data_IF_431011138787
#
_entry.id   IF_431011138787
#
_cell.length_a   1.000
_cell.length_b   1.000
_cell.length_c   1.000
_cell.angle_alpha   90.00
_cell.angle_beta   90.00
_cell.angle_gamma   90.00
#
_symmetry.space_group_name_H-M   'P 1'
#
loop_
_entity.id
_entity.type
_entity.pdbx_description
1 polymer ?
#
# COMPACT_ATOMS: atom_id res chain seq x y z
N UNK A 1 10.94 14.78 -4.48
CA UNK A 1 10.47 13.68 -3.38
C UNK A 1 9.97 12.72 -4.34
N UNK A 2 9.99 11.26 -4.33
CA UNK A 2 9.06 10.47 -5.08
C UNK A 2 8.24 9.56 -4.19
N UNK A 3 6.69 9.46 -4.39
CA UNK A 3 6.58 8.44 -3.45
C UNK A 3 5.34 7.34 -4.45
N UNK A 4 5.62 6.02 -4.35
CA UNK A 4 4.87 4.90 -4.94
C UNK A 4 4.36 4.68 -3.89
N UNK A 5 2.86 4.39 -4.74
CA UNK A 5 1.60 3.54 -4.05
C UNK A 5 1.47 2.77 -4.98
N UNK A 6 1.77 1.38 -4.12
CA UNK A 6 1.98 -0.13 -4.67
C UNK A 6 1.13 -1.08 -4.42
N UNK A 7 0.05 -1.08 -4.80
CA UNK A 7 -1.17 -2.04 -4.54
C UNK A 7 -1.76 -3.16 -5.52
N UNK A 8 -1.88 -4.05 -4.94
CA UNK A 8 -2.83 -5.45 -5.97
C UNK A 8 -4.40 -4.64 -6.53
N UNK A 9 -4.59 -4.74 -7.70
CA UNK A 9 -5.60 -4.96 -8.16
C UNK A 9 -6.14 -3.10 -8.43
N UNK A 10 -7.16 -3.42 -9.18
CA UNK A 10 -7.73 -2.05 -10.22
C UNK A 10 -8.21 -1.35 -9.70
N UNK A 11 -8.78 -0.02 -9.40
CA UNK A 11 -10.06 0.95 -8.97
C UNK A 11 -11.25 0.89 -10.12
N UNK A 12 -12.16 0.34 -9.50
CA UNK A 12 -13.28 0.13 -10.39
C UNK A 12 -14.34 1.08 -10.01
N UNK A 13 -14.57 1.45 -8.57
CA UNK A 13 -15.51 2.33 -8.52
C UNK A 13 -14.97 3.63 -8.75
N UNK A 14 -16.04 4.43 -9.55
CA UNK A 14 -15.44 5.80 -10.26
C UNK A 14 -15.45 6.50 -9.13
N UNK A 15 -16.01 6.92 -8.24
CA UNK A 15 -16.45 8.10 -6.89
C UNK A 15 -14.85 7.72 -6.17
N UNK A 16 -14.08 6.51 -6.02
CA UNK A 16 -12.97 6.18 -5.45
C UNK A 16 -12.23 6.62 -6.54
N UNK A 17 -11.86 6.86 -7.36
CA UNK A 17 -11.12 6.58 -8.48
C UNK A 17 -11.08 8.38 -8.49
N UNK A 18 -12.21 9.20 -8.58
CA UNK A 18 -11.90 10.62 -8.17
C UNK A 18 -12.10 11.41 -6.90
N UNK A 19 -11.76 10.86 -6.48
CA UNK A 19 -10.99 11.32 -4.80
C UNK A 19 -9.90 11.18 -5.24
N UNK A 20 -9.51 9.98 -5.50
CA UNK A 20 -7.77 9.79 -5.43
C UNK A 20 -6.94 10.88 -6.46
N UNK A 21 -7.77 10.92 -7.89
CA UNK A 21 -7.14 12.00 -8.55
C UNK A 21 -7.42 13.45 -7.63
N UNK A 22 -8.44 13.70 -7.31
CA UNK A 22 -8.61 14.68 -6.95
C UNK A 22 -7.29 15.45 -5.71
N UNK A 23 -6.68 13.97 -4.56
CA UNK A 23 -6.11 13.93 -3.84
C UNK A 23 -4.18 14.15 -4.55
N UNK A 24 -4.22 13.27 -5.47
CA UNK A 24 -3.20 13.47 -6.39
C UNK A 24 -2.85 15.02 -6.95
N UNK A 25 -3.91 15.43 -7.17
CA UNK A 25 -3.86 16.67 -7.78
C UNK A 25 -3.02 18.02 -6.61
N UNK A 26 -3.81 17.65 -5.22
CA UNK A 26 -3.38 18.20 -4.04
C UNK A 26 -1.66 18.07 -3.56
N UNK A 27 -1.36 16.87 -3.91
CA UNK A 27 -0.36 16.83 -3.30
C UNK A 27 0.95 16.90 -4.22
N UNK A 28 1.00 17.23 -5.96
CA UNK A 28 2.11 17.81 -6.63
C UNK A 28 2.93 18.81 -6.05
N UNK A 29 2.42 19.67 -5.52
CA UNK A 29 3.38 21.14 -4.96
C UNK A 29 4.29 20.32 -4.38
N UNK A 30 4.13 19.12 -3.19
CA UNK A 30 4.94 18.76 -2.49
C UNK A 30 5.41 17.29 -2.78
N UNK A 31 5.00 16.59 -3.20
CA UNK A 31 5.79 14.81 -3.62
C UNK A 31 5.18 14.93 -5.36
N UNK A 32 6.21 14.37 -6.28
CA UNK A 32 5.69 13.11 -7.22
C UNK A 32 5.02 11.82 -7.09
N UNK A 33 3.82 11.78 -6.85
CA UNK A 33 2.96 10.63 -6.42
C UNK A 33 2.98 9.48 -7.45
N UNK A 34 3.09 8.90 -7.53
CA UNK A 34 2.61 7.57 -8.94
C UNK A 34 1.81 6.83 -8.00
N UNK A 35 0.92 5.66 -8.77
CA UNK A 35 0.31 4.60 -8.16
C UNK A 35 0.52 3.46 -9.86
N UNK A 36 1.44 2.55 -8.57
CA UNK A 36 1.57 0.98 -9.58
C UNK A 36 0.18 0.17 -9.08
N UNK A 37 -0.83 -0.33 -10.12
CA UNK A 37 -1.24 -1.55 -9.80
C UNK A 37 -0.94 -2.64 -10.23
N UNK A 38 -0.77 -3.26 -9.22
CA UNK A 38 -0.74 -5.21 -9.72
C UNK A 38 -1.82 -6.05 -10.12
N UNK A 39 -1.85 -7.19 -10.81
CA UNK A 39 -2.80 -7.70 -11.08
C UNK A 39 -2.81 -8.30 -9.40
N UNK A 40 -4.65 -8.91 -9.65
CA UNK A 40 -5.18 -9.69 -8.51
C UNK A 40 -4.89 -11.24 -8.71
N UNK A 41 -4.27 -11.87 -8.02
CA UNK A 41 -4.11 -13.49 -8.08
C UNK A 41 -5.90 -13.87 -7.72
N UNK A 42 -6.34 -14.68 -8.87
CA UNK A 42 -7.62 -15.36 -8.05
C UNK A 42 -8.06 -15.55 -7.12
N UNK A 43 -8.58 -15.83 -6.39
CA UNK A 43 -9.14 -16.32 -5.33
C UNK A 43 -10.02 -17.06 -5.66
N UNK A 44 -9.82 -19.23 -5.36
CA UNK A 44 -10.72 -19.85 -5.34
C UNK A 44 -12.04 -19.62 -4.87
N UNK A 45 -13.15 -20.21 -5.81
CA UNK A 45 -14.73 -19.61 -4.94
C UNK A 45 -14.36 -21.39 -3.75
N UNK A 46 -14.73 -21.14 -2.47
CA UNK A 46 -14.61 -21.67 -1.35
C UNK A 46 -13.33 -22.20 -1.37
N UNK A 47 -11.99 -20.85 -1.07
CA UNK A 47 -10.67 -21.40 -1.23
C UNK A 47 -10.45 -21.93 0.46
N UNK A 48 -9.65 -22.73 0.48
CA UNK A 48 -9.20 -23.17 1.52
C UNK A 48 -8.30 -22.30 2.43
N UNK A 49 -7.64 -22.12 3.48
CA UNK A 49 -6.76 -21.50 3.97
C UNK A 49 -5.45 -21.38 3.50
N UNK A 50 -5.16 -22.91 2.80
CA UNK A 50 -3.93 -22.93 1.98
C UNK A 50 -4.10 -22.46 0.98
N UNK A 51 -5.04 -22.19 0.11
CA UNK A 51 -5.08 -21.99 -0.80
C UNK A 51 -4.85 -20.07 -0.81
N UNK A 52 -5.85 -19.44 0.35
CA UNK A 52 -5.88 -18.20 0.44
C UNK A 52 -4.47 -17.69 1.16
N UNK A 53 -3.85 -18.64 1.64
CA UNK A 53 -2.24 -18.33 1.74
C UNK A 53 -1.12 -18.28 0.26
N UNK A 54 -1.44 -19.47 -0.47
CA UNK A 54 -0.60 -19.27 -1.26
C UNK A 54 -0.96 -17.78 -2.46
N UNK A 55 -2.20 -17.46 -2.57
CA UNK A 55 -3.08 -16.31 -3.13
C UNK A 55 -1.95 -15.11 -2.53
N UNK A 56 -2.04 -14.87 -1.04
CA UNK A 56 -1.04 -13.84 -0.30
C UNK A 56 0.03 -14.12 -0.62
N UNK A 57 0.76 -15.23 -1.26
CA UNK A 57 2.81 -15.24 -1.16
C UNK A 57 2.48 -14.76 -2.84
N UNK A 58 2.05 -15.22 -3.95
CA UNK A 58 2.04 -14.86 -4.73
C UNK A 58 1.85 -13.24 -4.98
N UNK A 59 1.13 -12.71 -4.43
CA UNK A 59 0.87 -11.46 -4.57
C UNK A 59 1.73 -10.54 -3.46
N UNK A 60 2.20 -10.97 -2.72
CA UNK A 60 3.42 -10.81 -1.47
C UNK A 60 4.74 -10.53 -2.96
N UNK A 61 4.94 -12.06 -3.30
CA UNK A 61 6.56 -11.55 -4.11
C UNK A 61 6.07 -10.32 -5.55
N UNK A 62 5.02 -10.22 -6.34
CA UNK A 62 4.44 -9.64 -7.18
C UNK A 62 4.78 -7.91 -6.26
N UNK A 63 4.41 -7.96 -5.19
CA UNK A 63 4.59 -6.48 -4.72
C UNK A 63 6.10 -6.41 -4.35
N UNK A 64 6.85 -7.20 -3.54
CA UNK A 64 8.21 -7.19 -3.59
C UNK A 64 8.94 -6.95 -4.66
N UNK A 65 8.63 -7.46 -5.99
CA UNK A 65 9.63 -7.62 -7.05
C UNK A 65 8.99 -5.98 -7.37
N UNK A 66 8.14 -5.24 -7.54
CA UNK A 66 7.90 -4.37 -8.22
C UNK A 66 8.14 -2.84 -7.13
N UNK A 67 8.76 -3.08 -5.76
CA UNK A 67 9.21 -2.03 -5.21
C UNK A 67 10.25 -1.38 -6.45
N UNK A 68 10.41 0.09 -6.68
CA UNK A 68 11.25 1.21 -7.25
C UNK A 68 12.25 0.76 -6.88
N UNK A 69 13.64 0.12 -7.25
CA UNK A 69 14.94 0.76 -6.40
C UNK A 69 15.03 1.72 -5.92
N UNK A 70 15.77 2.09 -4.88
CA UNK A 70 15.89 3.36 -3.98
C UNK A 70 14.66 3.64 -3.35
N UNK A 71 13.71 3.34 -3.40
CA UNK A 71 12.11 3.58 -2.68
C UNK A 71 12.66 2.84 -1.20
N UNK A 72 12.01 3.40 0.05
CA UNK A 72 12.07 2.40 1.33
C UNK A 72 10.60 2.07 1.03
N UNK A 73 10.43 1.29 1.73
CA UNK A 73 8.80 0.41 1.70
C UNK A 73 8.30 0.62 2.93
N UNK A 74 6.65 0.74 2.81
CA UNK A 74 6.46 0.72 4.20
C UNK A 74 5.48 0.17 3.56
N UNK A 75 4.74 -0.76 4.65
CA UNK A 75 3.70 -2.12 4.42
C UNK A 75 2.34 -1.23 5.25
N UNK A 76 1.41 -1.18 4.69
CA UNK A 76 0.00 -0.88 5.59
C UNK A 76 -0.52 -2.03 5.68
N UNK A 77 -1.06 -2.53 7.39
CA UNK A 77 -1.37 -3.33 7.70
C UNK A 77 -1.76 -3.53 8.54
N UNK A 78 -3.66 -3.67 8.78
CA UNK A 78 -4.67 -3.56 10.26
C UNK A 78 -4.29 -3.58 11.33
N UNK A 79 -2.90 -4.60 11.44
CA UNK A 79 -2.40 -5.08 12.72
C UNK A 79 -0.80 -4.74 13.07
N UNK A 80 -0.63 -3.72 12.10
CA UNK A 80 0.39 -2.44 12.53
C UNK A 80 0.60 -1.84 13.70
N UNK A 81 1.11 -1.50 14.12
CA UNK A 81 1.03 -0.22 15.10
C UNK A 81 0.54 0.84 14.28
N UNK A 82 -0.50 1.86 15.20
CA UNK A 82 -1.72 3.08 14.91
C UNK A 82 -0.68 4.05 14.63
N UNK A 83 -0.60 4.86 13.49
CA UNK A 83 -0.35 6.12 13.34
C UNK A 83 -1.00 7.04 13.26
N UNK A 84 -0.46 7.94 13.98
CA UNK A 84 -1.16 9.88 13.76
C UNK A 84 -1.23 10.45 12.42
N UNK A 85 -2.03 11.17 11.77
CA UNK A 85 -1.87 12.00 10.83
C UNK A 85 -0.51 12.85 10.72
N UNK A 86 -0.04 12.92 12.36
CA UNK A 86 0.78 13.99 12.46
C UNK A 86 2.25 13.50 12.42
N UNK A 87 2.37 12.06 12.92
CA UNK A 87 3.27 11.02 12.66
C UNK A 87 3.48 10.40 11.19
N UNK A 88 2.59 10.40 10.41
CA UNK A 88 3.10 9.94 9.11
C UNK A 88 3.39 11.43 8.31
N UNK A 89 2.67 12.23 8.74
CA UNK A 89 3.31 13.49 8.35
C UNK A 89 4.72 14.04 8.60
N UNK A 90 5.94 13.90 9.58
CA UNK A 90 6.52 13.86 10.12
C UNK A 90 7.56 12.75 9.62
N UNK A 91 7.07 11.70 9.42
CA UNK A 91 7.97 10.42 8.95
C UNK A 91 8.46 10.53 7.30
N UNK A 92 7.08 11.36 6.36
CA UNK A 92 7.35 12.11 4.88
C UNK A 92 8.03 12.81 5.25
N UNK A 93 8.24 13.80 5.84
CA UNK A 93 9.16 15.01 5.94
C UNK A 93 10.28 14.66 6.13
N UNK A 94 10.70 13.67 7.30
CA UNK A 94 11.91 13.16 7.66
C UNK A 94 12.47 12.54 6.56
N UNK A 95 11.83 11.30 5.54
CA UNK A 95 12.51 10.92 4.57
C UNK A 95 12.52 12.06 3.43
N UNK A 96 11.71 12.54 3.13
CA UNK A 96 12.23 14.40 2.21
C UNK A 96 13.67 14.78 2.33
N UNK A 97 13.33 15.15 3.94
CA UNK A 97 14.67 15.50 4.09
C UNK A 97 16.52 14.74 3.96
N UNK A 98 16.01 13.30 4.52
CA UNK A 98 16.98 12.69 3.88
C UNK A 98 17.16 12.43 2.33
N UNK A 99 16.81 12.77 1.53
CA UNK A 99 16.80 12.46 -0.07
C UNK A 99 15.71 11.12 -0.09
N UNK A 100 15.54 10.35 0.74
CA UNK A 100 14.60 9.55 0.41
C UNK A 100 13.14 9.45 -0.32
N UNK A 101 12.70 8.26 -1.18
CA UNK A 101 11.62 8.32 -1.78
C UNK A 101 10.84 6.92 -0.55
N UNK A 102 9.88 7.02 -0.51
CA UNK A 102 8.83 6.12 -0.27
C UNK A 102 8.12 5.39 -0.90
N UNK A 103 7.97 3.73 -1.02
CA UNK A 103 7.45 3.15 -1.64
C UNK A 103 5.81 2.45 -0.62
N UNK A 104 4.65 3.10 -0.39
CA UNK A 104 3.76 2.69 0.37
C UNK A 104 3.24 1.33 -0.42
N UNK A 105 3.29 -0.11 0.56
CA UNK A 105 2.49 -1.12 -0.06
C UNK A 105 0.69 -1.45 0.23
N UNK A 106 0.25 -1.61 -0.12
CA UNK A 106 -1.19 -2.19 0.07
C UNK A 106 -1.86 -3.66 -0.45
N UNK A 107 -1.95 -4.52 -0.22
CA UNK A 107 -2.07 -5.54 -0.23
C UNK A 107 -3.43 -5.55 -0.94
N UNK A 108 -3.67 -7.05 -1.82
CA UNK A 108 -5.50 -7.29 -2.05
C UNK A 108 -5.86 -7.79 -0.46
N UNK A 109 -7.52 -8.61 -1.21
CA UNK A 109 -8.54 -8.17 -0.49
C UNK A 109 -8.09 -9.36 1.08
N UNK A 110 -6.79 -10.41 0.73
CA UNK A 110 -6.77 -11.59 1.71
C UNK A 110 -5.55 -10.83 2.56
N UNK A 111 -5.00 -9.20 2.16
CA UNK A 111 -4.12 -8.56 3.54
C UNK A 111 -2.43 -9.26 2.60
N UNK A 112 -1.50 -8.74 3.00
CA UNK A 112 -0.54 -8.84 3.05
C UNK A 112 0.13 -10.23 3.84
N UNK A 113 1.20 -10.94 2.92
CA UNK A 113 1.75 -12.25 3.20
C UNK A 113 2.71 -11.91 4.25
N UNK A 114 2.82 -13.24 5.26
CA UNK A 114 3.62 -13.15 6.45
C UNK A 114 5.22 -12.90 5.76
N UNK A 115 5.31 -13.44 4.72
CA UNK A 115 6.71 -13.44 4.00
C UNK A 115 7.17 -11.38 3.68
N UNK A 116 6.13 -10.89 3.22
CA UNK A 116 6.02 -9.35 2.68
C UNK A 116 6.17 -8.94 3.76
N UNK A 117 5.41 -9.00 4.78
CA UNK A 117 5.58 -8.07 6.34
C UNK A 117 7.37 -8.67 6.82
N UNK A 118 7.64 -9.51 6.64
CA UNK A 118 8.91 -9.93 7.52
C UNK A 118 10.43 -9.49 6.57
N UNK A 119 9.77 -8.98 4.74
CA UNK A 119 10.73 -8.26 4.56
C UNK A 119 10.91 -6.61 4.08
N UNK A 120 9.38 -6.13 4.83
CA UNK A 120 9.25 -4.61 5.38
C UNK A 120 8.96 -4.56 6.65
N UNK A 121 10.63 -3.67 6.96
CA UNK A 121 11.11 -2.94 8.24
C UNK A 121 9.84 -2.28 8.65
N UNK A 122 9.23 -1.28 8.03
CA UNK A 122 8.34 -0.11 8.60
C UNK A 122 7.02 -0.89 8.05
N UNK A 123 6.12 -0.96 9.11
CA UNK A 123 4.36 -1.28 8.71
C UNK A 123 3.45 -0.34 10.09
N UNK A 124 2.71 0.17 9.05
CA UNK A 124 1.89 1.77 9.85
C UNK A 124 -0.03 0.70 10.04
N UNK A 125 -0.85 1.29 10.82
CA UNK A 125 -1.76 0.88 10.46
C UNK A 125 -2.75 2.27 10.64
N UNK A 126 -3.73 2.93 9.97
CA UNK A 126 -4.62 3.75 10.29
C UNK A 126 -5.58 3.61 11.05
N UNK A 127 -6.07 2.78 11.40
CA UNK A 127 -7.06 2.32 12.14
C UNK A 127 -7.20 0.85 12.44
N UNK A 128 -8.01 0.35 13.84
CA UNK A 128 -7.80 -0.92 14.26
C UNK A 128 -9.46 -1.55 13.26
N UNK A 129 -10.15 -0.49 12.67
CA UNK A 129 -10.97 -1.01 11.42
C UNK A 129 -10.37 -1.94 10.63
N UNK A 130 -11.13 -2.17 9.65
CA UNK A 130 -10.54 -2.86 8.18
C UNK A 130 -11.04 -2.24 7.48
N UNK A 131 -10.43 -1.55 6.59
CA UNK A 131 -10.95 -1.17 5.13
C UNK A 131 -10.71 -1.85 4.11
N UNK A 132 -11.44 -1.89 2.66
CA UNK A 132 -11.51 -1.80 2.03
C UNK A 132 -9.83 -1.75 1.07
N UNK A 133 -9.15 -2.79 0.24
CA UNK A 133 -7.78 -2.20 -0.12
C UNK A 133 -7.76 -1.25 -1.10
N UNK A 134 -9.18 -0.83 -1.67
CA UNK A 134 -9.42 0.60 -2.66
C UNK A 134 -9.52 1.81 -1.97
N UNK A 135 -10.45 1.51 -0.52
CA UNK A 135 -10.13 2.66 0.37
C UNK A 135 -8.82 3.23 1.35
N UNK A 136 -8.17 2.10 1.22
CA UNK A 136 -6.94 2.45 2.20
C UNK A 136 -6.18 3.18 0.65
N UNK A 137 -6.44 2.82 -0.47
CA UNK A 137 -5.68 4.21 -1.41
C UNK A 137 -5.94 5.13 -1.15
N UNK A 138 -7.45 5.57 -0.75
CA UNK A 138 -7.84 7.24 -0.87
C UNK A 138 -7.88 7.52 0.71
N UNK A 139 -7.82 7.06 1.68
CA UNK A 139 -7.40 7.33 2.68
C UNK A 139 -6.09 7.81 2.90
N UNK A 140 -5.02 6.77 2.06
CA UNK A 140 -3.94 7.11 2.26
C UNK A 140 -3.32 8.90 1.47
#
# INVERSE_FOLDING_TARGET
MQIQILCIGKIKDAWIASGIAEFEKRLRPYAKVFVTELAEVRIPDNASATEEQRVKEKEGELLLSNIKSGFVPVALDPRAPLISSEDLAKSVGDAKIEGANLCFIIGGPLGLSPALLSAVPKKVSFSKMTFTHTMCRLIL
#
